data_IF_593066546930
#
_entry.id   IF_593066546930
#
_cell.length_a   1.000
_cell.length_b   1.000
_cell.length_c   1.000
_cell.angle_alpha   90.00
_cell.angle_beta   90.00
_cell.angle_gamma   90.00
#
_symmetry.space_group_name_H-M   'P 1'
#
loop_
_entity.id
_entity.type
_entity.pdbx_description
1 polymer ?
#
# COMPACT_ATOMS: atom_id res chain seq x y z
N UNK A 1 -3.49 -40.80 34.46
CA UNK A 1 -2.12 -40.31 33.53
C UNK A 1 -2.03 -40.66 32.36
N UNK A 2 -2.39 -39.82 31.66
CA UNK A 2 -1.30 -39.28 30.80
C UNK A 2 -2.00 -39.26 29.14
N UNK A 3 -2.27 -39.03 27.81
CA UNK A 3 -1.26 -38.05 27.45
C UNK A 3 -2.04 -37.20 26.83
N UNK A 4 -1.82 -35.74 26.99
CA UNK A 4 -2.32 -34.95 25.97
C UNK A 4 -1.91 -34.73 24.82
N UNK A 5 -1.66 -35.35 24.01
CA UNK A 5 -1.02 -34.73 22.63
C UNK A 5 -1.57 -33.96 21.28
N UNK A 6 -1.77 -32.86 21.59
CA UNK A 6 -2.04 -31.43 20.82
C UNK A 6 -0.44 -31.22 20.56
N UNK A 7 -0.06 -31.84 19.36
CA UNK A 7 1.28 -30.97 18.77
C UNK A 7 0.83 -30.15 17.94
N UNK A 8 0.28 -29.12 18.15
CA UNK A 8 0.22 -27.96 17.25
C UNK A 8 1.80 -27.34 17.10
N UNK A 9 1.33 -27.32 15.29
CA UNK A 9 2.62 -26.69 14.74
C UNK A 9 1.74 -25.12 14.41
N UNK A 10 3.35 -24.47 16.06
CA UNK A 10 2.87 -22.95 15.91
C UNK A 10 2.92 -22.38 14.76
N UNK A 11 1.77 -22.01 14.06
CA UNK A 11 1.84 -21.22 12.92
C UNK A 11 2.52 -19.72 13.52
N UNK A 12 3.27 -19.17 13.02
CA UNK A 12 3.93 -17.96 13.53
C UNK A 12 3.87 -16.68 12.51
N UNK A 13 3.54 -16.11 12.79
CA UNK A 13 3.43 -14.72 11.94
C UNK A 13 4.97 -14.03 11.95
N UNK A 14 4.91 -13.76 10.58
CA UNK A 14 6.06 -13.43 10.49
C UNK A 14 6.15 -12.07 10.34
N UNK A 15 7.17 -11.37 10.87
CA UNK A 15 7.13 -10.03 11.74
C UNK A 15 7.24 -9.00 10.37
N UNK A 16 6.80 -8.05 10.55
CA UNK A 16 6.61 -6.76 9.90
C UNK A 16 7.63 -6.13 9.49
N UNK A 17 8.06 -6.31 8.46
CA UNK A 17 9.05 -5.51 7.51
C UNK A 17 8.69 -4.76 5.95
N UNK A 18 8.96 -3.04 6.59
CA UNK A 18 8.17 -2.13 5.42
C UNK A 18 9.05 -2.48 4.42
N UNK A 19 10.18 -2.96 3.74
CA UNK A 19 10.52 -3.34 2.87
C UNK A 19 10.40 -4.80 2.41
N UNK A 20 9.06 -5.24 2.95
CA UNK A 20 8.91 -6.73 2.48
C UNK A 20 7.54 -6.52 2.38
N UNK A 21 6.85 -5.99 2.92
CA UNK A 21 5.27 -6.23 2.94
C UNK A 21 4.78 -4.64 3.00
N UNK A 22 3.61 -4.32 2.25
CA UNK A 22 2.93 -3.60 2.80
C UNK A 22 2.23 -3.62 3.96
N UNK A 23 1.51 -2.51 4.32
CA UNK A 23 1.39 -2.77 5.77
C UNK A 23 -0.36 -3.38 5.80
N UNK A 24 -1.15 -2.84 4.72
CA UNK A 24 -2.57 -3.46 4.60
C UNK A 24 -2.88 -5.14 4.17
N UNK A 25 -1.88 -5.47 3.78
CA UNK A 25 -1.62 -6.62 3.27
C UNK A 25 -1.05 -7.42 4.72
N UNK A 26 -0.15 -7.16 5.23
CA UNK A 26 0.50 -7.46 6.54
C UNK A 26 -0.38 -7.44 7.81
N UNK A 27 -1.35 -6.55 7.81
CA UNK A 27 -2.74 -6.47 8.68
C UNK A 27 -3.76 -7.42 8.55
N UNK A 28 -3.97 -7.78 7.24
CA UNK A 28 -4.44 -8.69 6.97
C UNK A 28 -3.75 -10.22 7.52
N UNK A 29 -2.75 -10.73 7.47
CA UNK A 29 -1.52 -11.45 7.92
C UNK A 29 -2.34 -11.42 9.63
N UNK A 30 -1.74 -10.51 10.17
CA UNK A 30 -2.07 -10.69 11.69
C UNK A 30 -3.53 -10.86 12.27
N UNK A 31 -4.54 -9.67 11.65
CA UNK A 31 -5.91 -9.70 12.10
C UNK A 31 -6.40 -11.99 11.58
N UNK A 32 -5.89 -12.87 11.03
CA UNK A 32 -6.18 -13.94 10.72
C UNK A 32 -5.30 -14.55 11.81
N UNK A 33 -4.22 -14.34 12.01
CA UNK A 33 -3.39 -14.89 12.97
C UNK A 33 -4.03 -14.69 14.27
N UNK A 34 -4.42 -13.65 14.85
CA UNK A 34 -5.19 -13.17 15.76
C UNK A 34 -6.41 -13.91 15.94
N UNK A 35 -7.15 -14.35 14.55
CA UNK A 35 -8.80 -15.20 14.62
C UNK A 35 -8.52 -16.59 14.82
N UNK A 36 -7.67 -17.01 14.13
CA UNK A 36 -7.01 -18.53 14.33
C UNK A 36 -6.89 -18.55 15.51
N UNK A 37 -6.05 -18.08 16.68
CA UNK A 37 -5.66 -18.11 17.67
C UNK A 37 -7.02 -17.94 18.98
N UNK A 38 -7.64 -16.98 18.26
CA UNK A 38 -8.84 -17.17 19.49
C UNK A 38 -8.53 -16.12 20.32
N UNK A 39 -7.84 -14.91 20.16
CA UNK A 39 -7.33 -13.71 21.00
C UNK A 39 -8.18 -13.39 20.91
N UNK A 40 -8.85 -12.64 22.23
CA UNK A 40 -10.41 -11.71 22.31
C UNK A 40 -9.56 -10.21 23.23
N UNK A 41 -8.95 -10.94 23.75
CA UNK A 41 -8.05 -10.29 25.40
C UNK A 41 -7.51 -8.53 24.22
N UNK A 42 -8.00 -7.34 24.63
CA UNK A 42 -6.95 -6.09 23.95
C UNK A 42 -5.90 -6.18 24.19
N UNK A 43 -5.09 -6.40 25.43
CA UNK A 43 -4.16 -6.59 25.70
C UNK A 43 -3.47 -7.48 24.99
N UNK A 44 -3.92 -9.03 25.05
CA UNK A 44 -3.33 -9.90 24.28
C UNK A 44 -2.94 -9.64 22.81
N UNK A 45 -3.68 -9.21 22.28
CA UNK A 45 -3.63 -8.44 20.67
C UNK A 45 -2.68 -7.30 20.19
N UNK A 46 -2.69 -6.30 22.02
CA UNK A 46 -1.39 -5.30 21.50
C UNK A 46 -0.18 -6.12 21.70
N UNK A 47 -0.15 -6.91 22.81
CA UNK A 47 1.31 -7.93 23.26
C UNK A 47 1.75 -8.43 21.83
N UNK A 48 0.95 -9.18 20.89
CA UNK A 48 0.90 -9.70 19.66
C UNK A 48 1.46 -8.87 18.68
N UNK A 49 0.57 -7.57 18.53
CA UNK A 49 0.88 -6.33 17.96
C UNK A 49 2.55 -6.18 17.82
N UNK A 50 2.99 -6.00 18.81
CA UNK A 50 4.39 -5.59 19.09
C UNK A 50 5.10 -6.70 19.10
N UNK A 51 5.22 -7.54 19.09
CA UNK A 51 5.94 -8.74 19.18
C UNK A 51 6.33 -9.07 17.64
N UNK A 52 5.01 -8.82 17.11
CA UNK A 52 5.33 -8.96 15.97
C UNK A 52 5.84 -8.05 14.60
N UNK A 53 6.07 -7.05 15.62
CA UNK A 53 7.29 -6.12 14.62
C UNK A 53 8.92 -6.04 14.50
N UNK A 54 9.14 -5.96 13.64
CA UNK A 54 10.63 -5.95 12.90
C UNK A 54 10.90 -4.81 13.84
N UNK A 55 12.66 -4.54 14.09
CA UNK A 55 13.41 -3.84 14.92
C UNK A 55 12.80 -2.27 14.59
N UNK A 56 12.98 -2.19 12.86
CA UNK A 56 12.63 -0.55 12.54
C UNK A 56 11.63 -0.17 12.79
N UNK A 57 9.97 -0.73 12.35
CA UNK A 57 8.63 -0.77 13.08
C UNK A 57 8.64 -0.31 14.35
N UNK A 58 9.32 -1.47 14.87
CA UNK A 58 9.09 -0.93 16.80
C UNK A 58 10.02 0.50 17.26
N UNK A 59 10.82 0.46 16.92
CA UNK A 59 11.34 1.75 16.97
C UNK A 59 10.41 3.29 16.76
N UNK A 60 9.92 2.97 15.76
CA UNK A 60 8.87 3.85 15.09
C UNK A 60 7.81 4.22 15.91
N UNK A 61 7.10 3.12 16.53
CA UNK A 61 6.09 2.62 17.64
C UNK A 61 6.32 3.29 18.64
N UNK A 62 7.33 3.49 19.34
CA UNK A 62 8.30 4.18 20.61
C UNK A 62 8.26 5.27 20.04
N UNK A 63 8.57 5.89 18.94
CA UNK A 63 8.72 6.89 18.83
C UNK A 63 7.30 7.64 18.46
N UNK A 64 6.65 7.06 18.23
CA UNK A 64 4.79 7.87 17.94
C UNK A 64 3.98 7.29 19.30
N UNK A 65 4.51 6.78 20.16
CA UNK A 65 3.66 6.49 21.58
C UNK A 65 4.05 7.40 22.81
N UNK A 66 4.98 8.25 22.19
CA UNK A 66 5.83 9.44 23.45
C UNK A 66 5.12 10.53 23.50
N UNK A 67 5.08 10.81 25.12
CA UNK A 67 5.53 10.55 26.01
C UNK A 67 5.29 8.85 26.86
N UNK A 68 4.31 8.33 26.55
CA UNK A 68 4.08 7.24 26.89
C UNK A 68 4.29 5.88 26.28
N UNK A 69 4.40 4.55 26.86
CA UNK A 69 4.78 3.76 26.40
C UNK A 69 3.39 2.84 25.59
N UNK A 70 4.20 2.19 24.67
CA UNK A 70 3.23 1.50 23.92
C UNK A 70 2.25 0.72 24.31
N UNK A 71 2.92 -0.01 25.56
CA UNK A 71 1.98 -1.07 26.67
C UNK A 71 0.91 -0.13 27.53
N UNK A 72 0.94 1.04 27.35
CA UNK A 72 0.02 2.27 27.58
C UNK A 72 -1.27 2.20 26.34
N UNK A 73 -1.58 2.11 26.05
CA UNK A 73 -2.27 2.37 24.42
C UNK A 73 -3.17 0.74 24.49
N UNK A 74 -4.07 0.96 23.64
CA UNK A 74 -4.87 -0.41 23.59
C UNK A 74 -4.62 -0.58 22.47
N UNK A 75 -4.88 -2.18 21.62
CA UNK A 75 -4.58 -2.31 20.32
C UNK A 75 -4.94 -1.43 19.33
N UNK A 76 -6.14 -0.77 19.21
CA UNK A 76 -6.81 -0.20 18.34
C UNK A 76 -6.19 1.37 18.29
N UNK A 77 -5.64 1.60 19.05
CA UNK A 77 -4.57 3.12 18.89
C UNK A 77 -3.16 3.07 18.62
N UNK A 78 -2.75 1.58 18.75
CA UNK A 78 -1.25 1.18 18.42
C UNK A 78 -1.61 0.98 16.72
N UNK A 79 -2.59 0.20 16.48
CA UNK A 79 -2.45 -0.26 14.71
C UNK A 79 -2.78 0.64 14.24
N UNK A 80 -3.93 2.01 14.89
CA UNK A 80 -4.06 2.78 13.89
C UNK A 80 -2.85 3.87 13.87
N UNK A 81 -1.94 3.98 14.48
CA UNK A 81 -0.99 4.98 14.82
C UNK A 81 0.09 4.64 13.26
N UNK A 82 0.09 3.09 13.37
CA UNK A 82 1.21 2.30 12.66
C UNK A 82 0.57 2.19 11.28
N UNK A 83 -0.64 1.99 11.21
CA UNK A 83 -1.74 2.04 9.30
C UNK A 83 -1.17 3.40 9.12
N UNK A 84 -1.57 4.84 9.89
CA UNK A 84 -1.18 6.07 9.07
C UNK A 84 0.00 6.01 9.15
N UNK A 85 0.83 5.50 10.19
CA UNK A 85 2.95 5.81 9.11
C UNK A 85 3.53 4.75 8.20
N UNK A 86 2.60 3.84 8.02
CA UNK A 86 3.22 3.23 7.09
C UNK A 86 2.23 2.73 5.89
N UNK A 87 0.98 2.78 5.92
CA UNK A 87 0.30 3.53 4.71
C UNK A 87 0.42 4.51 3.83
N UNK A 88 1.43 4.14 2.74
CA UNK A 88 1.82 5.19 1.51
C UNK A 88 0.67 6.05 1.49
N UNK A 89 0.86 7.36 2.22
CA UNK A 89 -0.18 8.21 1.28
C UNK A 89 0.90 8.08 -0.27
N UNK A 90 -0.01 7.49 -0.92
CA UNK A 90 0.06 7.43 -2.59
C UNK A 90 -0.80 8.76 -2.69
N UNK A 91 -0.43 10.06 -3.26
CA UNK A 91 -1.39 11.06 -4.19
C UNK A 91 -1.30 10.13 -5.18
N UNK A 92 -2.34 10.27 -5.58
CA UNK A 92 -3.15 9.51 -7.25
C UNK A 92 -2.60 10.41 -7.97
N UNK A 93 -2.13 11.85 -8.19
CA UNK A 93 -1.03 12.74 -8.98
C UNK A 93 0.79 11.96 -8.98
N UNK A 94 0.86 11.54 -7.96
CA UNK A 94 2.27 10.53 -8.02
C UNK A 94 2.13 9.46 -8.84
N UNK A 95 1.13 8.41 -8.30
CA UNK A 95 0.82 7.45 -8.91
C UNK A 95 0.46 7.40 -10.44
N UNK A 96 -0.36 9.13 -10.90
CA UNK A 96 -0.59 8.99 -12.74
C UNK A 96 0.63 9.48 -13.18
N UNK A 97 1.93 10.38 -12.66
CA UNK A 97 3.25 10.21 -12.69
C UNK A 97 4.04 9.68 -13.15
N UNK A 98 4.14 7.98 -12.59
CA UNK A 98 4.61 6.81 -12.54
C UNK A 98 3.77 6.01 -13.37
N UNK A 99 2.74 6.08 -13.56
CA UNK A 99 2.10 5.56 -14.89
C UNK A 99 2.30 5.97 -16.17
N UNK A 100 2.40 7.71 -16.34
CA UNK A 100 2.98 8.03 -17.64
C UNK A 100 4.48 7.78 -18.12
N UNK A 101 5.26 7.33 -17.30
CA UNK A 101 6.66 7.24 -17.27
C UNK A 101 7.08 5.83 -17.08
N UNK A 102 5.79 4.65 -16.84
CA UNK A 102 6.08 3.64 -17.13
C UNK A 102 6.61 3.20 -18.59
N UNK A 103 7.83 2.48 -19.10
CA UNK A 103 8.15 1.87 -20.06
C UNK A 103 8.43 0.87 -20.09
N UNK A 104 8.13 -0.13 -21.47
CA UNK A 104 8.49 -1.86 -21.76
C UNK A 104 9.94 -1.46 -21.60
N UNK A 105 10.30 -2.49 -20.57
CA UNK A 105 11.68 -2.65 -21.03
C UNK A 105 11.87 -4.08 -21.83
N UNK A 106 13.34 -3.77 -22.55
CA UNK A 106 13.38 -4.31 -23.99
C UNK A 106 13.32 -6.11 -23.69
N UNK A 107 13.54 -6.23 -22.44
CA UNK A 107 13.40 -8.01 -21.97
C UNK A 107 12.09 -8.36 -21.85
N UNK A 108 11.33 -7.72 -22.00
CA UNK A 108 9.57 -7.80 -20.95
C UNK A 108 8.96 -8.05 -22.07
N UNK A 109 7.93 -9.05 -22.24
CA UNK A 109 7.24 -8.98 -23.17
C UNK A 109 5.36 -8.74 -23.07
N UNK A 110 4.83 -8.24 -24.49
CA UNK A 110 3.81 -7.31 -24.29
C UNK A 110 2.91 -7.77 -23.41
N UNK A 111 2.07 -9.13 -23.05
CA UNK A 111 1.21 -9.51 -22.13
C UNK A 111 2.01 -8.77 -20.73
N UNK A 112 3.40 -8.95 -20.45
CA UNK A 112 4.07 -8.66 -19.50
C UNK A 112 4.13 -7.43 -18.83
N UNK A 113 4.43 -7.16 -20.23
CA UNK A 113 3.94 -5.12 -19.67
C UNK A 113 2.12 -4.56 -19.65
N UNK A 114 1.53 -5.65 -20.08
CA UNK A 114 0.02 -5.11 -19.87
C UNK A 114 0.01 -5.46 -18.34
N UNK A 115 0.31 -6.16 -18.35
CA UNK A 115 -0.24 -6.61 -16.24
C UNK A 115 0.34 -5.78 -15.52
N UNK A 116 2.09 -5.21 -16.08
CA UNK A 116 2.25 -4.33 -15.26
C UNK A 116 1.73 -2.88 -15.00
N UNK A 117 1.00 -2.72 -16.79
CA UNK A 117 0.23 -1.10 -16.42
C UNK A 117 -0.86 -1.48 -15.69
N UNK A 118 -1.59 -2.41 -15.96
CA UNK A 118 -2.92 -3.05 -14.46
C UNK A 118 -2.66 -2.61 -13.60
N UNK A 119 -1.23 -3.41 -13.16
CA UNK A 119 -1.06 -3.37 -11.29
C UNK A 119 -1.20 -1.73 -11.57
N UNK A 120 -0.06 -0.78 -12.18
CA UNK A 120 -0.19 0.68 -11.53
C UNK A 120 -1.21 1.21 -11.91
N UNK A 121 -2.41 0.54 -12.59
CA UNK A 121 -3.99 1.53 -12.82
C UNK A 121 -4.62 2.06 -11.38
N UNK A 122 -4.05 0.43 -10.31
CA UNK A 122 -5.01 0.15 -9.06
C UNK A 122 -5.07 1.55 -7.88
N UNK A 123 -3.33 2.08 -8.38
CA UNK A 123 -3.33 3.31 -7.42
C UNK A 123 -3.35 4.36 -8.28
N UNK A 124 -3.54 4.49 -9.26
CA UNK A 124 -3.45 6.19 -10.12
C UNK A 124 -5.03 7.12 -9.62
N UNK A 125 -6.44 6.21 -9.05
CA UNK A 125 -7.34 6.88 -9.01
C UNK A 125 -7.63 7.97 -10.06
N UNK A 126 -8.04 7.70 -11.29
CA UNK A 126 -8.38 8.29 -12.31
C UNK A 126 -9.93 8.88 -12.50
N UNK A 127 -9.98 10.48 -12.62
CA UNK A 127 -11.12 11.18 -12.30
C UNK A 127 -12.23 10.64 -13.16
N UNK A 128 -13.32 10.71 -12.60
CA UNK A 128 -14.19 9.81 -13.67
C UNK A 128 -14.32 10.63 -15.23
N UNK A 129 -13.98 11.77 -14.91
CA UNK A 129 -14.11 13.09 -16.69
C UNK A 129 -13.20 12.53 -17.44
N UNK A 130 -11.58 11.84 -16.31
CA UNK A 130 -11.18 10.78 -17.52
C UNK A 130 -11.59 10.26 -18.62
N UNK A 131 -12.81 9.06 -18.01
CA UNK A 131 -13.11 8.10 -18.92
C UNK A 131 -14.17 8.63 -20.20
N UNK A 132 -14.66 10.03 -19.69
CA UNK A 132 -15.80 10.54 -20.28
C UNK A 132 -15.08 10.86 -21.85
N UNK A 133 -13.95 11.41 -21.84
CA UNK A 133 -13.08 12.08 -23.05
C UNK A 133 -12.54 10.49 -23.75
N UNK A 134 -12.81 9.45 -22.92
CA UNK A 134 -12.57 7.99 -23.90
C UNK A 134 -13.56 7.66 -24.78
N UNK A 135 -13.24 7.69 -26.09
CA UNK A 135 -14.25 7.23 -27.03
C UNK A 135 -15.01 6.35 -26.79
N UNK A 136 -16.44 6.24 -26.69
CA UNK A 136 -17.29 5.59 -26.08
C UNK A 136 -17.24 4.78 -27.52
N UNK A 137 -16.58 3.30 -27.25
CA UNK A 137 -16.97 2.39 -28.51
C UNK A 137 -15.78 1.18 -28.51
N UNK A 138 -16.21 0.22 -27.29
CA UNK A 138 -15.20 -1.26 -27.10
C UNK A 138 -13.73 -1.21 -27.14
N UNK A 139 -13.61 -1.83 -26.05
CA UNK A 139 -12.67 -2.45 -25.32
C UNK A 139 -11.88 -1.64 -24.77
N UNK A 140 -12.33 -1.60 -23.02
CA UNK A 140 -11.28 -1.54 -22.11
C UNK A 140 -10.00 -2.54 -22.02
N UNK A 141 -9.12 -2.03 -22.96
CA UNK A 141 -7.76 -2.81 -22.51
C UNK A 141 -6.64 -1.94 -23.50
N UNK A 142 -7.31 -1.60 -24.52
CA UNK A 142 -6.09 -1.20 -25.60
C UNK A 142 -5.64 0.27 -26.28
N UNK A 143 -6.58 1.51 -25.18
CA UNK A 143 -6.62 2.53 -25.67
C UNK A 143 -5.45 3.06 -24.74
N UNK A 144 -4.46 2.46 -23.97
CA UNK A 144 -3.27 2.90 -23.49
C UNK A 144 -1.95 2.91 -24.35
N UNK A 145 -2.08 2.20 -25.24
CA UNK A 145 -1.10 1.75 -26.43
C UNK A 145 -0.83 2.34 -27.53
N UNK A 146 -2.22 3.86 -27.65
CA UNK A 146 -2.23 4.46 -29.28
C UNK A 146 -1.81 5.92 -28.35
N UNK A 147 -1.63 6.46 -26.72
CA UNK A 147 -1.64 7.86 -26.98
C UNK A 147 0.09 7.87 -26.85
N UNK A 148 0.53 6.50 -26.89
CA UNK A 148 2.14 6.99 -26.96
C UNK A 148 3.08 7.57 -28.22
N UNK A 149 2.25 7.65 -29.28
CA UNK A 149 2.72 7.79 -30.43
C UNK A 149 2.28 9.13 -30.96
N UNK A 150 1.17 9.71 -31.09
CA UNK A 150 0.47 10.83 -31.49
C UNK A 150 -0.46 11.43 -30.64
N UNK A 151 -0.41 12.88 -30.82
CA UNK A 151 -0.76 14.50 -30.02
C UNK A 151 -1.25 14.20 -28.76
N UNK A 152 -0.97 15.39 -28.42
CA UNK A 152 -1.46 16.30 -27.01
C UNK A 152 -0.70 16.69 -25.68
N UNK A 153 0.49 16.28 -25.53
CA UNK A 153 1.24 16.95 -24.49
C UNK A 153 1.30 18.42 -24.54
N UNK A 154 0.47 19.46 -25.20
CA UNK A 154 0.46 20.56 -25.57
C UNK A 154 -0.72 21.65 -24.64
N UNK A 155 -1.68 20.82 -24.37
CA UNK A 155 -3.05 21.34 -23.39
C UNK A 155 -3.29 20.99 -21.53
N UNK A 156 -2.28 19.99 -21.57
CA UNK A 156 -2.14 19.98 -20.05
C UNK A 156 -1.05 20.58 -19.64
N UNK A 157 0.34 20.45 -19.86
CA UNK A 157 1.48 21.28 -19.62
C UNK A 157 1.33 23.18 -19.39
N UNK A 158 0.32 23.06 -19.90
CA UNK A 158 -0.03 24.88 -19.49
C UNK A 158 -0.73 25.24 -18.10
N UNK A 159 -0.75 24.15 -17.62
CA UNK A 159 -1.51 24.35 -15.98
C UNK A 159 -0.45 24.14 -14.89
N UNK A 160 0.56 23.43 -14.67
CA UNK A 160 1.27 23.45 -14.05
C UNK A 160 2.93 24.50 -14.18
N UNK A 161 2.77 25.31 -14.47
CA UNK A 161 3.95 26.57 -15.12
C UNK A 161 3.40 27.43 -14.56
N UNK A 162 2.49 27.95 -13.41
CA UNK A 162 1.90 29.25 -13.26
C UNK A 162 1.94 29.20 -11.74
N UNK A 163 2.48 28.29 -11.15
CA UNK A 163 2.68 27.99 -9.44
C UNK A 163 3.81 28.35 -8.47
N UNK A 164 5.31 28.56 -9.47
CA UNK A 164 6.49 27.98 -9.37
C UNK A 164 7.19 29.25 -10.06
N UNK A 165 6.87 30.56 -10.25
CA UNK A 165 8.01 31.28 -10.07
C UNK A 165 7.67 32.57 -8.96
N UNK A 166 8.19 32.58 -7.91
CA UNK A 166 9.34 33.83 -7.16
C UNK A 166 8.02 34.96 -6.32
N UNK A 167 7.50 34.85 -5.75
CA UNK A 167 7.50 35.97 -4.65
C UNK A 167 9.71 36.51 -4.80
N UNK A 168 9.55 37.77 -4.98
CA UNK A 168 10.79 38.62 -4.79
C UNK A 168 11.03 38.84 -6.28
#
# INVERSE_FOLDING_TARGET
MGETGTRSRSYRIHKFDPNQYDWEDWEILLDTYINVEGIIEDNQKRNILIASLGVIPFKTLISLCKPKKPTDYSYTEIITKLRTNYTRVTFASTERIKFFQTKQEASQSLPEFANTLRGKTTTCNFPPEFYEQAPRGKHCTLVLLYFNVLHRTLKYFMYFKVLYYTYE
#
